data_IF_540073724894
#
_entry.id   IF_540073724894
#
_cell.length_a   1.000
_cell.length_b   1.000
_cell.length_c   1.000
_cell.angle_alpha   90.00
_cell.angle_beta   90.00
_cell.angle_gamma   90.00
#
_symmetry.space_group_name_H-M   'P 1'
#
loop_
_entity.id
_entity.type
_entity.pdbx_description
1 polymer ?
#
# COMPACT_ATOMS: atom_id res chain seq x y z
N UNK A 1 4.18 1.10 -11.49
CA UNK A 1 3.99 2.34 -10.43
C UNK A 1 5.51 2.73 -10.74
N UNK A 2 5.29 4.09 -10.60
CA UNK A 2 6.55 4.92 -10.40
C UNK A 2 6.70 5.05 -8.86
N UNK A 3 8.07 5.82 -8.48
CA UNK A 3 8.46 6.38 -7.19
C UNK A 3 7.56 7.10 -6.74
N UNK A 4 7.09 8.14 -7.97
CA UNK A 4 6.47 9.43 -7.09
C UNK A 4 4.78 8.75 -7.19
N UNK A 5 4.14 8.09 -8.26
CA UNK A 5 3.04 7.49 -7.91
C UNK A 5 2.65 6.80 -6.51
N UNK A 6 3.97 6.32 -6.19
CA UNK A 6 3.67 5.29 -5.17
C UNK A 6 3.92 6.42 -4.20
N UNK A 7 4.61 7.15 -4.01
CA UNK A 7 4.43 8.66 -3.09
C UNK A 7 3.21 8.76 -2.59
N UNK A 8 2.57 9.60 -3.56
CA UNK A 8 1.14 9.89 -3.84
C UNK A 8 0.30 8.97 -3.12
N UNK A 9 0.42 7.52 -3.14
CA UNK A 9 -0.71 6.37 -2.61
C UNK A 9 -0.20 6.32 -1.45
N UNK A 10 0.94 6.42 -0.44
CA UNK A 10 1.20 6.30 0.65
C UNK A 10 2.22 7.45 1.24
N UNK A 11 1.32 8.99 1.17
CA UNK A 11 1.40 10.01 1.38
C UNK A 11 3.13 10.51 2.04
N UNK A 12 3.87 9.22 1.44
CA UNK A 12 5.59 9.23 1.37
C UNK A 12 6.09 10.23 1.02
N UNK A 13 7.32 11.22 1.62
CA UNK A 13 8.11 11.87 0.72
C UNK A 13 8.95 11.02 -0.26
N UNK A 14 9.38 11.74 -1.10
CA UNK A 14 10.22 11.09 -2.26
C UNK A 14 11.11 10.05 -1.78
N UNK A 15 12.21 10.70 -1.09
CA UNK A 15 12.72 10.36 -0.31
C UNK A 15 13.16 9.21 0.48
N UNK A 16 11.56 8.98 1.32
CA UNK A 16 11.48 8.05 2.13
C UNK A 16 10.93 6.90 1.09
N UNK A 17 10.47 7.06 -0.04
CA UNK A 17 9.77 6.02 -0.95
C UNK A 17 11.18 5.67 -1.53
N UNK A 18 11.61 6.20 -1.90
CA UNK A 18 13.35 5.68 -2.59
C UNK A 18 13.69 4.82 -1.31
N UNK A 19 14.37 4.90 -0.36
CA UNK A 19 14.72 4.22 1.19
C UNK A 19 13.32 3.01 1.09
N UNK A 20 12.70 3.11 0.94
CA UNK A 20 11.38 2.07 0.87
C UNK A 20 11.78 0.97 -0.03
N UNK A 21 11.60 1.40 -1.15
CA UNK A 21 11.85 0.80 -2.45
C UNK A 21 13.20 -0.53 -2.21
N UNK A 22 14.15 0.57 -1.92
CA UNK A 22 15.59 -0.30 -1.80
C UNK A 22 15.42 -0.80 -0.71
N UNK A 23 14.96 -0.84 0.19
CA UNK A 23 14.85 -2.21 1.22
C UNK A 23 13.50 -3.46 0.93
N UNK A 24 12.84 -3.36 -0.15
CA UNK A 24 12.18 -4.31 -0.94
C UNK A 24 12.82 -4.51 -2.15
N UNK A 25 13.97 -4.34 -2.64
CA UNK A 25 14.59 -4.72 -3.86
C UNK A 25 15.60 -5.43 -2.93
N UNK A 26 16.16 -5.29 -1.76
CA UNK A 26 17.17 -5.91 -1.10
C UNK A 26 16.65 -7.36 -0.21
N UNK A 27 14.88 -6.67 -0.12
CA UNK A 27 14.22 -8.25 0.32
C UNK A 27 13.73 -9.57 -0.56
N UNK A 28 14.12 -9.27 -2.07
CA UNK A 28 14.05 -9.56 -3.49
C UNK A 28 11.76 -9.72 -3.24
N UNK A 29 11.30 -8.67 -3.21
CA UNK A 29 10.06 -8.13 -3.34
C UNK A 29 9.76 -7.57 -4.47
N UNK A 30 10.71 -6.46 -4.98
CA UNK A 30 10.45 -6.06 -6.52
C UNK A 30 11.91 -6.02 -7.18
N UNK A 31 11.89 -6.03 -8.80
CA UNK A 31 12.95 -6.20 -9.30
C UNK A 31 13.21 -4.63 -9.55
N UNK A 32 14.66 -4.74 -10.21
CA UNK A 32 15.80 -3.59 -10.17
C UNK A 32 15.34 -2.60 -10.90
N UNK A 33 15.21 -0.89 -10.12
CA UNK A 33 15.11 0.02 -11.20
C UNK A 33 14.88 0.34 -12.77
N UNK A 34 13.90 -0.19 -13.14
CA UNK A 34 13.68 -0.40 -14.99
C UNK A 34 13.72 0.72 -15.68
N UNK A 35 14.12 1.84 -16.21
CA UNK A 35 13.93 2.68 -17.23
C UNK A 35 13.01 2.63 -18.55
N UNK A 36 12.42 3.44 -18.18
CA UNK A 36 11.56 2.98 -19.29
C UNK A 36 11.33 3.49 -20.81
N UNK A 37 11.52 3.13 -21.92
CA UNK A 37 12.17 3.21 -23.09
C UNK A 37 11.63 4.67 -23.16
N UNK A 38 10.84 5.33 -23.24
CA UNK A 38 9.96 6.25 -24.08
C UNK A 38 10.41 7.51 -22.58
N UNK A 39 10.78 7.08 -21.54
CA UNK A 39 11.24 8.14 -20.56
C UNK A 39 12.08 7.63 -19.50
N UNK A 40 13.47 8.00 -19.62
CA UNK A 40 14.72 7.87 -18.75
C UNK A 40 14.67 8.62 -17.54
N UNK A 41 14.23 9.57 -16.68
CA UNK A 41 13.68 9.67 -15.85
C UNK A 41 12.16 9.30 -14.94
N UNK A 42 11.66 8.41 -16.05
CA UNK A 42 10.76 7.32 -15.29
C UNK A 42 11.55 5.86 -14.75
N UNK A 43 11.55 5.61 -13.57
CA UNK A 43 11.62 4.10 -12.72
C UNK A 43 10.30 3.46 -12.61
N UNK A 44 9.95 2.55 -13.43
CA UNK A 44 8.73 1.21 -12.84
C UNK A 44 9.42 0.21 -11.61
N UNK A 45 8.31 0.38 -10.89
CA UNK A 45 8.48 -0.54 -9.53
C UNK A 45 7.74 -2.03 -9.67
N UNK A 46 8.22 -2.98 -9.61
CA UNK A 46 8.01 -4.09 -10.84
C UNK A 46 7.87 -5.19 -9.32
N UNK A 47 6.89 -5.53 -9.41
CA UNK A 47 6.99 -6.78 -8.07
C UNK A 47 6.96 -7.91 -8.56
N UNK A 48 8.20 -8.59 -7.92
CA UNK A 48 8.39 -10.09 -8.39
C UNK A 48 7.32 -11.23 -8.05
N UNK A 49 7.30 -11.55 -9.17
CA UNK A 49 6.06 -13.07 -8.82
C UNK A 49 6.49 -14.27 -8.07
N UNK A 50 7.63 -14.44 -8.04
CA UNK A 50 7.92 -15.25 -7.17
C UNK A 50 7.76 -14.76 -5.30
N UNK A 51 8.09 -13.32 -5.27
CA UNK A 51 7.70 -12.83 -4.09
C UNK A 51 5.96 -12.14 -3.75
N UNK A 52 5.10 -12.88 -4.74
CA UNK A 52 4.03 -12.86 -4.29
C UNK A 52 3.57 -13.87 -3.43
N UNK A 53 3.78 -15.29 -3.99
CA UNK A 53 3.33 -16.26 -2.46
C UNK A 53 3.92 -15.89 -1.30
N UNK A 54 5.19 -15.27 -0.97
CA UNK A 54 5.99 -15.68 -0.03
C UNK A 54 5.12 -14.55 1.00
N UNK A 55 5.07 -13.41 -0.25
CA UNK A 55 4.15 -12.24 1.09
C UNK A 55 2.55 -12.42 0.93
N UNK A 56 2.32 -13.88 0.23
CA UNK A 56 0.57 -14.22 0.78
C UNK A 56 0.94 -15.07 1.71
N UNK A 57 1.76 -15.83 1.76
CA UNK A 57 1.63 -16.66 2.60
C UNK A 57 2.24 -16.22 4.28
N UNK A 58 2.98 -14.97 3.90
CA UNK A 58 3.42 -14.41 5.45
C UNK A 58 2.10 -13.46 5.88
N UNK A 59 1.30 -12.73 4.90
CA UNK A 59 0.22 -12.27 5.26
C UNK A 59 -1.13 -12.93 5.63
N UNK A 60 -0.95 -14.29 5.32
CA UNK A 60 -1.98 -15.42 5.33
C UNK A 60 -2.43 -15.10 7.07
N UNK A 61 -1.89 -15.60 8.10
CA UNK A 61 -2.38 -15.74 9.52
C UNK A 61 -3.06 -14.15 9.69
N UNK A 62 -2.35 -12.96 9.08
CA UNK A 62 -3.04 -11.91 9.86
C UNK A 62 -4.72 -11.45 8.91
N UNK A 63 -4.76 -11.97 7.78
CA UNK A 63 -5.98 -12.21 6.81
C UNK A 63 -6.72 -13.20 7.62
N UNK A 64 -6.38 -14.63 8.30
CA UNK A 64 -7.13 -15.17 9.07
C UNK A 64 -7.88 -15.08 9.76
N UNK A 65 -6.90 -14.28 10.99
CA UNK A 65 -7.34 -13.44 11.81
C UNK A 65 -8.63 -12.45 11.91
N UNK A 66 -8.20 -11.71 10.69
CA UNK A 66 -9.44 -10.75 10.72
C UNK A 66 -10.47 -10.90 10.29
N UNK A 67 -10.54 -12.14 9.35
CA UNK A 67 -11.21 -12.80 8.96
C UNK A 67 -12.45 -13.82 10.07
N UNK A 68 -11.78 -13.99 10.84
CA UNK A 68 -12.17 -14.91 12.11
C UNK A 68 -12.90 -13.29 13.17
N UNK A 69 -12.35 -12.42 13.31
CA UNK A 69 -13.02 -11.23 14.18
C UNK A 69 -14.17 -10.84 12.87
N UNK A 70 -13.96 -10.62 11.80
CA UNK A 70 -15.31 -10.59 11.00
C UNK A 70 -16.74 -10.59 11.13
N UNK A 71 -16.10 -12.37 11.70
CA UNK A 71 -17.07 -13.54 11.49
C UNK A 71 -17.91 -13.29 12.89
N UNK A 72 -17.78 -12.48 13.58
CA UNK A 72 -18.26 -12.08 15.16
C UNK A 72 -18.99 -10.74 15.04
N UNK A 73 -19.14 -10.25 13.83
CA UNK A 73 -20.38 -9.19 13.58
C UNK A 73 -21.59 -9.91 12.56
N UNK A 74 -22.35 -9.21 12.43
CA UNK A 74 -23.81 -9.39 11.87
C UNK A 74 -23.55 -8.57 10.03
N UNK A 75 -23.77 -8.76 9.14
CA UNK A 75 -23.67 -8.16 7.37
C UNK A 75 -23.72 -6.76 8.26
N UNK A 76 -24.88 -6.40 8.44
CA UNK A 76 -25.51 -4.82 8.85
C UNK A 76 -24.36 -4.39 9.76
N UNK A 77 -24.06 -4.71 10.99
CA UNK A 77 -22.70 -4.41 11.42
C UNK A 77 -21.34 -4.30 10.89
N UNK A 78 -21.27 -5.22 9.97
CA UNK A 78 -19.77 -4.89 8.98
C UNK A 78 -19.93 -3.71 8.38
N UNK A 79 -21.38 -3.49 7.33
CA UNK A 79 -21.78 -2.57 6.71
C UNK A 79 -21.73 -1.06 7.43
N UNK A 80 -22.23 -0.76 8.78
CA UNK A 80 -21.72 0.15 9.59
C UNK A 80 -20.29 0.50 10.47
N UNK A 81 -19.55 -0.45 10.52
CA UNK A 81 -18.24 -0.76 10.72
C UNK A 81 -17.48 0.19 9.23
N UNK A 82 -17.92 -0.77 8.35
CA UNK A 82 -16.91 -0.50 7.02
C UNK A 82 -17.54 1.05 6.77
N UNK A 83 -18.77 1.76 6.81
CA UNK A 83 -19.28 2.93 6.47
C UNK A 83 -18.74 4.24 7.54
N UNK A 84 -18.64 3.78 8.59
CA UNK A 84 -17.90 4.78 9.90
C UNK A 84 -16.43 4.71 9.50
N UNK A 85 -15.64 3.72 9.01
CA UNK A 85 -14.14 4.07 8.94
C UNK A 85 -13.47 4.51 7.71
N UNK A 86 -14.88 4.10 6.61
CA UNK A 86 -14.79 5.19 5.59
C UNK A 86 -14.69 6.45 5.56
N UNK A 87 -15.99 7.38 6.03
CA UNK A 87 -15.98 8.18 6.61
C UNK A 87 -14.75 8.90 7.69
N UNK A 88 -14.53 7.99 8.59
CA UNK A 88 -13.43 8.50 9.46
C UNK A 88 -12.06 8.84 8.68
N UNK A 89 -11.99 7.70 7.62
CA UNK A 89 -10.26 8.16 6.94
C UNK A 89 -10.56 9.39 5.58
N UNK A 90 -11.97 9.58 5.25
CA UNK A 90 -11.87 10.71 4.20
C UNK A 90 -11.79 12.08 5.12
N UNK A 91 -12.47 12.31 6.23
CA UNK A 91 -12.21 13.45 7.44
C UNK A 91 -10.73 13.60 7.68
N UNK A 92 -9.86 12.42 7.85
CA UNK A 92 -8.43 12.28 8.26
C UNK A 92 -7.74 13.22 6.90
N UNK A 93 -8.10 12.64 5.99
CA UNK A 93 -7.65 12.83 4.63
C UNK A 93 -7.76 14.37 4.33
N UNK A 94 -9.25 14.65 4.09
CA UNK A 94 -9.75 16.65 4.15
C UNK A 94 -8.76 17.68 5.57
N UNK A 95 -8.69 16.74 6.33
CA UNK A 95 -7.74 17.59 7.51
C UNK A 95 -6.34 17.66 7.09
N UNK A 96 -5.66 16.63 6.45
CA UNK A 96 -4.96 16.25 6.28
C UNK A 96 -4.06 17.43 4.94
N UNK A 97 -5.17 17.46 4.15
CA UNK A 97 -5.03 18.25 2.56
C UNK A 97 -4.89 19.94 3.64
N UNK A 98 -5.75 20.26 4.58
CA UNK A 98 -5.78 21.58 5.06
C UNK A 98 -5.00 22.17 5.19
N UNK A 99 -4.14 21.64 6.59
CA UNK A 99 -2.39 21.55 7.10
C UNK A 99 -1.59 21.97 6.14
N UNK A 100 -1.96 21.22 4.93
CA UNK A 100 -0.81 21.76 3.63
C UNK A 100 -0.87 22.82 3.16
N UNK A 101 -2.10 24.07 3.07
CA UNK A 101 -2.37 25.00 2.96
C UNK A 101 -1.93 25.82 3.89
#
# INVERSE_FOLDING_TARGET
>A
MTAGELGKKTGLSTGSVTALVDRLEKAGVCGSWKRTPNDRRRVVIVPLTASKKHIKDLFRPLSESTMDLCREYTEEELELIFSFVGKAADIMEDELERLKQ
#
